data_IF_614483363576
#
_entry.id   IF_614483363576
#
_cell.length_a   1.000
_cell.length_b   1.000
_cell.length_c   1.000
_cell.angle_alpha   90.00
_cell.angle_beta   90.00
_cell.angle_gamma   90.00
#
_symmetry.space_group_name_H-M   'P 1'
#
loop_
_entity.id
_entity.type
_entity.pdbx_description
1 polymer ?
#
# COMPACT_ATOMS: atom_id res chain seq x y z
N UNK A 1 -68.83 37.57 -26.47
CA UNK A 1 -67.30 36.74 -26.12
C UNK A 1 -67.08 37.90 -26.49
N UNK A 2 -65.98 38.50 -26.06
CA UNK A 2 -65.13 39.87 -26.75
C UNK A 2 -64.01 39.13 -27.04
N UNK A 3 -63.50 39.93 -28.29
CA UNK A 3 -62.17 39.79 -29.29
C UNK A 3 -61.35 39.03 -28.73
N UNK A 4 -60.89 39.52 -27.13
CA UNK A 4 -59.63 39.22 -26.53
C UNK A 4 -59.71 37.59 -25.70
N UNK A 5 -60.87 37.39 -25.92
CA UNK A 5 -61.01 36.13 -25.30
C UNK A 5 -60.83 34.84 -26.84
N UNK A 6 -60.91 35.58 -27.63
CA UNK A 6 -60.42 34.79 -29.38
C UNK A 6 -58.85 34.26 -29.27
N UNK A 7 -58.38 35.05 -29.05
CA UNK A 7 -56.33 35.17 -28.88
C UNK A 7 -56.26 34.05 -27.45
N UNK A 8 -56.52 34.69 -26.71
CA UNK A 8 -56.19 33.84 -25.29
C UNK A 8 -56.18 32.01 -25.81
N UNK A 9 -57.78 31.27 -26.60
CA UNK A 9 -57.97 30.59 -26.27
C UNK A 9 -57.02 29.63 -27.77
N UNK A 10 -56.93 30.39 -28.72
CA UNK A 10 -56.39 30.40 -30.20
C UNK A 10 -55.05 29.88 -30.20
N UNK A 11 -54.13 30.54 -29.32
CA UNK A 11 -52.87 30.49 -29.49
C UNK A 11 -51.97 29.59 -28.33
N UNK A 12 -52.69 29.94 -27.08
CA UNK A 12 -52.04 28.64 -26.13
C UNK A 12 -52.44 27.48 -25.68
N UNK A 13 -53.60 26.94 -26.59
CA UNK A 13 -54.07 25.72 -26.46
C UNK A 13 -53.56 24.80 -27.36
N UNK A 14 -53.31 25.21 -28.43
CA UNK A 14 -51.93 24.44 -28.94
C UNK A 14 -50.83 24.08 -29.15
N UNK A 15 -50.27 25.20 -28.01
CA UNK A 15 -48.74 25.00 -27.48
C UNK A 15 -48.61 23.93 -26.30
N UNK A 16 -49.74 24.44 -25.43
CA UNK A 16 -49.79 23.10 -24.28
C UNK A 16 -50.09 21.92 -25.06
N UNK A 17 -50.75 21.95 -26.37
CA UNK A 17 -50.68 20.14 -27.12
C UNK A 17 -49.47 19.59 -28.09
N UNK A 18 -48.62 20.77 -28.27
CA UNK A 18 -47.44 20.00 -28.51
C UNK A 18 -46.06 19.50 -27.90
N UNK A 19 -46.17 20.07 -26.74
CA UNK A 19 -45.18 19.68 -25.95
C UNK A 19 -45.53 18.87 -24.40
N UNK A 20 -46.81 18.15 -24.78
CA UNK A 20 -46.53 17.01 -23.49
C UNK A 20 -45.69 15.82 -23.67
N UNK A 21 -45.11 15.59 -24.24
CA UNK A 21 -43.44 15.08 -24.44
C UNK A 21 -42.71 16.07 -23.35
N UNK A 22 -42.02 16.98 -23.90
CA UNK A 22 -41.38 17.98 -22.84
C UNK A 22 -41.56 17.77 -21.49
N UNK A 23 -42.98 18.41 -20.98
CA UNK A 23 -43.61 18.09 -19.72
C UNK A 23 -43.37 16.62 -18.88
N UNK A 24 -43.42 15.65 -19.85
CA UNK A 24 -43.50 14.72 -19.45
C UNK A 24 -41.99 14.22 -18.78
N UNK A 25 -41.19 14.37 -19.95
CA UNK A 25 -39.29 14.15 -19.89
C UNK A 25 -39.44 14.93 -18.81
N UNK A 26 -39.48 16.10 -18.94
CA UNK A 26 -38.85 17.30 -17.28
C UNK A 26 -39.47 16.44 -16.36
N UNK A 27 -40.84 16.09 -15.94
CA UNK A 27 -41.11 15.24 -14.82
C UNK A 27 -40.27 14.22 -14.53
N UNK A 28 -39.98 13.17 -15.74
CA UNK A 28 -39.43 12.52 -15.73
C UNK A 28 -37.87 12.37 -14.95
N UNK A 29 -37.02 13.50 -15.84
CA UNK A 29 -35.80 13.97 -15.09
C UNK A 29 -36.18 14.31 -13.44
N UNK A 30 -36.98 15.04 -13.17
CA UNK A 30 -36.93 15.58 -11.96
C UNK A 30 -37.45 14.55 -11.24
N UNK A 31 -38.03 13.22 -11.47
CA UNK A 31 -38.63 12.43 -10.38
C UNK A 31 -36.95 11.78 -10.79
N UNK A 32 -36.38 11.27 -11.52
CA UNK A 32 -35.14 10.52 -11.97
C UNK A 32 -34.09 11.20 -10.72
N UNK A 33 -33.95 12.53 -11.10
CA UNK A 33 -32.64 13.18 -9.75
C UNK A 33 -33.39 13.40 -8.44
N UNK A 34 -34.95 13.59 -7.81
CA UNK A 34 -34.86 13.36 -6.81
C UNK A 34 -34.93 11.84 -6.15
N UNK A 35 -34.93 10.82 -6.99
CA UNK A 35 -34.76 9.30 -6.54
C UNK A 35 -33.39 9.36 -6.44
N UNK A 36 -32.00 10.02 -7.54
CA UNK A 36 -30.91 9.96 -6.90
C UNK A 36 -30.21 10.63 -5.90
N UNK A 37 -31.11 11.56 -5.44
CA UNK A 37 -30.86 12.47 -4.13
C UNK A 37 -31.21 11.71 -3.00
N UNK A 38 -32.66 11.19 -2.84
CA UNK A 38 -32.74 10.00 -2.02
C UNK A 38 -31.78 8.39 -1.82
N UNK A 39 -31.32 8.45 -2.86
CA UNK A 39 -30.73 7.32 -2.89
C UNK A 39 -29.24 7.21 -2.25
N UNK A 40 -28.89 8.55 -2.48
CA UNK A 40 -27.56 9.51 -2.06
C UNK A 40 -27.46 9.46 -0.22
N UNK A 41 -28.69 10.25 0.09
CA UNK A 41 -29.35 10.19 1.28
C UNK A 41 -29.20 8.87 2.06
N UNK A 42 -30.32 7.98 1.81
CA UNK A 42 -29.93 6.24 1.72
C UNK A 42 -28.37 5.75 2.01
N UNK A 43 -27.62 6.20 1.10
CA UNK A 43 -25.72 5.85 0.95
C UNK A 43 -25.58 6.36 2.00
N UNK A 44 -25.88 7.73 2.40
CA UNK A 44 -25.35 8.28 3.38
C UNK A 44 -25.33 7.82 4.76
N UNK A 45 -26.80 7.30 4.70
CA UNK A 45 -27.43 6.82 6.40
C UNK A 45 -27.07 5.65 6.75
N UNK A 46 -26.60 4.22 5.35
CA UNK A 46 -26.37 3.00 5.35
C UNK A 46 -24.94 2.99 5.73
N UNK A 47 -23.37 4.09 5.11
CA UNK A 47 -22.53 4.02 5.30
C UNK A 47 -22.59 4.94 6.81
N UNK A 48 -23.48 5.08 7.41
CA UNK A 48 -23.46 5.50 8.84
C UNK A 48 -24.49 4.57 9.98
N UNK A 49 -24.92 2.85 9.11
CA UNK A 49 -25.91 2.59 9.87
C UNK A 49 -25.38 0.84 9.11
N UNK A 50 -23.74 0.61 9.24
CA UNK A 50 -23.26 -0.66 9.06
C UNK A 50 -23.05 -0.69 10.47
N UNK A 51 -23.95 -2.38 11.25
CA UNK A 51 -24.14 -2.47 12.16
C UNK A 51 -22.55 -2.54 13.04
N UNK A 52 -22.22 -1.57 13.51
CA UNK A 52 -21.27 -1.70 14.63
C UNK A 52 -21.10 -2.35 16.64
N UNK A 53 -22.34 -3.24 15.96
CA UNK A 53 -23.12 -4.11 17.00
C UNK A 53 -22.71 -5.33 17.54
N UNK A 54 -22.06 -6.14 16.32
CA UNK A 54 -21.17 -7.53 16.83
C UNK A 54 -19.88 -7.43 16.41
N UNK A 55 -18.94 -5.79 16.42
CA UNK A 55 -17.43 -5.92 16.90
C UNK A 55 -17.37 -6.91 18.85
N UNK A 56 -16.77 -7.74 18.60
CA UNK A 56 -16.48 -8.31 19.50
C UNK A 56 -15.69 -7.66 19.75
N UNK A 57 -15.54 -6.59 20.99
CA UNK A 57 -14.74 -5.68 21.07
C UNK A 57 -13.11 -5.66 21.80
N UNK A 58 -12.17 -6.05 20.38
CA UNK A 58 -10.92 -6.45 20.66
C UNK A 58 -10.36 -5.04 20.83
N UNK A 59 -10.58 -5.32 22.18
CA UNK A 59 -9.91 -4.11 23.07
C UNK A 59 -9.19 -3.91 22.24
N UNK A 60 -8.51 -2.71 21.46
CA UNK A 60 -7.09 -2.49 20.70
C UNK A 60 -6.11 -1.82 22.01
N UNK A 61 -6.82 -1.29 23.01
CA UNK A 61 -6.35 -1.13 24.17
C UNK A 61 -5.02 -2.03 24.76
N UNK A 62 -5.91 -3.40 24.24
CA UNK A 62 -4.68 -4.68 24.52
C UNK A 62 -3.45 -4.88 23.52
N UNK A 63 -4.17 -4.30 22.60
CA UNK A 63 -2.77 -4.24 21.17
C UNK A 63 -1.72 -2.69 21.18
N UNK A 64 -2.06 -1.72 21.89
CA UNK A 64 -1.13 -0.94 22.09
C UNK A 64 -0.12 -1.65 22.90
N UNK A 65 1.09 -1.75 22.89
CA UNK A 65 2.13 -1.77 23.61
C UNK A 65 1.64 -1.51 24.87
N UNK A 66 1.88 -2.11 25.96
CA UNK A 66 1.45 -1.73 27.26
C UNK A 66 2.42 -0.48 27.63
N UNK A 67 2.16 0.60 28.15
CA UNK A 67 3.03 1.64 28.32
C UNK A 67 4.32 1.38 29.21
N UNK A 68 5.35 0.99 28.40
CA UNK A 68 6.78 1.00 28.57
C UNK A 68 6.95 2.63 29.47
N UNK A 69 6.65 2.53 30.36
CA UNK A 69 7.19 3.85 31.38
C UNK A 69 9.18 3.27 31.10
N UNK A 70 10.02 4.21 30.80
CA UNK A 70 10.66 4.73 30.27
C UNK A 70 11.94 4.18 31.83
N UNK A 71 10.94 4.41 33.05
CA UNK A 71 11.24 3.53 34.46
C UNK A 71 11.71 2.16 34.52
N UNK A 72 11.33 1.70 33.43
CA UNK A 72 11.41 0.33 33.41
C UNK A 72 12.30 -0.84 32.65
N UNK A 73 13.41 0.15 32.00
CA UNK A 73 14.62 -0.15 31.44
C UNK A 73 16.04 0.26 32.05
N UNK A 74 16.63 -0.98 32.37
CA UNK A 74 17.61 -0.54 32.62
C UNK A 74 18.81 -0.49 32.03
N UNK A 75 19.46 0.62 32.27
CA UNK A 75 20.78 0.87 31.09
C UNK A 75 21.86 -0.12 31.44
N UNK A 76 22.42 -0.59 30.14
CA UNK A 76 23.51 -1.67 30.35
C UNK A 76 24.88 -0.91 29.36
N UNK A 77 26.08 -1.00 30.47
CA UNK A 77 27.21 -0.69 29.42
C UNK A 77 27.42 -0.91 28.28
N UNK A 78 27.67 -0.56 27.45
CA UNK A 78 27.89 -0.22 26.15
C UNK A 78 29.38 -1.12 25.57
N UNK A 79 29.22 -2.62 25.16
CA UNK A 79 30.57 -2.78 24.85
C UNK A 79 30.66 -2.91 23.56
N UNK A 80 31.86 -1.86 23.34
CA UNK A 80 32.41 -1.52 21.93
C UNK A 80 33.82 -2.24 21.30
N UNK A 81 33.86 -2.50 20.32
CA UNK A 81 34.98 -3.40 19.55
C UNK A 81 35.47 -2.07 19.03
N UNK A 82 36.24 -1.46 19.59
CA UNK A 82 37.66 -0.86 18.74
C UNK A 82 38.81 -1.00 18.04
N UNK A 83 38.73 -0.85 16.81
CA UNK A 83 39.96 -1.33 16.21
C UNK A 83 41.12 0.13 15.96
N UNK A 84 42.24 -0.27 15.72
CA UNK A 84 42.93 0.40 15.44
C UNK A 84 42.99 1.27 14.07
N UNK A 85 44.04 2.36 13.89
CA UNK A 85 43.69 3.06 12.41
C UNK A 85 43.68 2.57 10.90
N UNK A 86 44.78 1.67 11.21
CA UNK A 86 45.41 1.01 10.17
C UNK A 86 44.45 -0.31 9.39
N UNK A 87 44.10 -0.75 10.55
CA UNK A 87 42.85 -1.50 10.41
C UNK A 87 41.53 -1.18 9.84
N UNK A 88 41.09 -0.27 10.45
CA UNK A 88 39.68 0.36 10.40
C UNK A 88 40.00 1.29 8.92
N UNK A 89 40.97 1.68 8.26
CA UNK A 89 41.12 1.95 6.67
C UNK A 89 41.16 1.11 5.98
N UNK A 90 41.53 -0.52 6.21
CA UNK A 90 41.22 -1.56 5.57
C UNK A 90 39.99 -2.19 5.65
N UNK A 91 39.54 -2.26 6.79
CA UNK A 91 38.09 -2.68 6.56
C UNK A 91 37.19 -1.92 5.90
N UNK A 92 37.13 -0.16 6.25
CA UNK A 92 36.19 0.67 5.65
C UNK A 92 36.43 0.37 3.88
N UNK A 93 37.30 0.57 3.54
CA UNK A 93 37.70 0.22 2.10
C UNK A 93 37.19 -1.32 1.36
N UNK A 94 37.39 -2.11 2.34
CA UNK A 94 36.78 -3.41 1.73
C UNK A 94 35.69 -3.81 1.64
N UNK A 95 34.53 -3.07 2.71
CA UNK A 95 33.64 -3.17 2.63
C UNK A 95 33.00 -2.25 1.81
N UNK A 96 33.59 -0.62 1.49
CA UNK A 96 33.16 -0.07 0.00
C UNK A 96 33.38 -0.67 -0.96
N UNK A 97 34.78 -1.72 -1.50
CA UNK A 97 34.87 -2.21 -2.64
C UNK A 97 33.70 -3.39 -2.67
N UNK A 98 33.46 -3.96 -1.55
CA UNK A 98 32.28 -4.97 -1.80
C UNK A 98 30.93 -4.43 -2.20
N UNK A 99 30.50 -3.58 -1.49
CA UNK A 99 28.69 -3.01 -1.66
C UNK A 99 29.12 -2.29 -3.01
N UNK A 100 30.21 -1.27 -3.60
CA UNK A 100 30.16 -1.19 -5.32
C UNK A 100 30.24 -2.02 -6.36
N UNK A 101 30.49 -3.43 -6.14
CA UNK A 101 30.27 -4.45 -6.90
C UNK A 101 28.20 -4.50 -6.93
N UNK A 102 27.69 -4.01 -6.27
CA UNK A 102 26.35 -4.15 -6.19
C UNK A 102 25.62 -3.53 -7.07
N UNK A 103 25.29 -4.96 -8.09
CA UNK A 103 24.37 -4.58 -9.17
C UNK A 103 22.90 -4.92 -9.38
N UNK A 104 21.83 -4.00 -9.82
CA UNK A 104 20.57 -4.63 -9.54
C UNK A 104 20.35 -5.79 -10.55
N UNK A 105 20.22 -6.86 -10.27
CA UNK A 105 20.26 -8.00 -11.46
C UNK A 105 18.69 -8.61 -11.64
N UNK A 106 18.11 -8.71 -12.80
CA UNK A 106 17.06 -9.35 -13.07
C UNK A 106 17.06 -11.06 -13.86
N UNK A 107 18.41 -11.45 -14.48
CA UNK A 107 17.93 -12.95 -14.61
C UNK A 107 18.75 -13.53 -13.33
N UNK A 108 18.11 -14.88 -13.12
CA UNK A 108 18.88 -15.17 -11.55
C UNK A 108 18.46 -16.81 -12.20
N UNK A 109 19.88 -17.38 -11.54
CA UNK A 109 19.82 -18.97 -11.93
C UNK A 109 18.38 -19.83 -10.91
N UNK A 110 18.33 -21.13 -10.92
CA UNK A 110 17.66 -22.11 -10.25
C UNK A 110 18.01 -22.45 -9.31
N UNK A 111 19.54 -22.27 -9.33
CA UNK A 111 20.03 -23.26 -8.02
C UNK A 111 19.59 -22.56 -6.78
N UNK A 112 19.36 -23.86 -6.11
CA UNK A 112 18.66 -23.61 -4.54
C UNK A 112 20.19 -22.66 -3.97
N UNK A 113 19.32 -21.59 -3.24
CA UNK A 113 19.91 -21.72 -2.27
C UNK A 113 19.22 -21.78 -0.42
N UNK A 114 19.99 -22.19 0.35
CA UNK A 114 20.08 -22.83 2.00
C UNK A 114 19.03 -21.64 2.42
N UNK A 115 17.59 -21.96 2.58
CA UNK A 115 16.66 -21.84 3.91
C UNK A 115 17.79 -20.92 5.17
N UNK A 116 18.69 -21.58 5.48
CA UNK A 116 19.66 -20.46 6.74
C UNK A 116 20.20 -19.59 6.53
N UNK A 117 20.52 -19.27 5.07
CA UNK A 117 21.31 -18.16 4.17
C UNK A 117 20.30 -17.21 4.25
N UNK A 118 18.67 -17.05 3.61
CA UNK A 118 18.11 -16.02 4.11
C UNK A 118 17.60 -15.55 5.28
N UNK A 119 17.42 -16.71 6.20
CA UNK A 119 16.93 -16.34 7.73
C UNK A 119 18.31 -15.30 7.97
N UNK A 120 19.21 -15.57 7.89
CA UNK A 120 20.72 -14.68 8.44
C UNK A 120 20.75 -13.81 7.84
N UNK A 121 20.16 -13.53 6.38
CA UNK A 121 19.76 -12.40 5.72
C UNK A 121 19.21 -11.00 6.39
N UNK A 122 17.72 -12.05 6.70
CA UNK A 122 16.86 -11.34 7.42
C UNK A 122 17.29 -11.25 8.63
N UNK A 123 17.58 -11.46 9.49
CA UNK A 123 18.32 -11.43 11.00
C UNK A 123 18.83 -10.30 11.01
N UNK A 124 19.85 -10.11 9.53
CA UNK A 124 20.67 -9.17 9.60
C UNK A 124 19.92 -7.65 9.51
N UNK A 125 18.83 -7.65 8.33
CA UNK A 125 17.84 -6.53 8.13
C UNK A 125 17.43 -5.96 9.55
N UNK A 126 16.85 -7.22 10.34
CA UNK A 126 16.10 -7.05 11.79
C UNK A 126 17.15 -6.38 12.56
N UNK A 127 18.62 -6.34 12.55
CA UNK A 127 19.07 -5.18 13.45
C UNK A 127 19.02 -3.28 13.18
N UNK A 128 18.23 -2.89 11.93
CA UNK A 128 18.16 -1.75 11.57
C UNK A 128 18.13 -1.04 12.89
N UNK A 129 17.74 0.06 13.05
CA UNK A 129 17.06 1.06 14.05
C UNK A 129 15.79 1.09 13.41
N UNK A 130 15.09 1.08 14.53
CA UNK A 130 13.57 1.90 13.99
C UNK A 130 13.63 2.58 15.59
N UNK A 131 12.37 3.86 15.48
CA UNK A 131 12.21 4.73 16.52
C UNK A 131 11.50 3.99 17.18
N UNK A 132 11.33 4.14 18.64
CA UNK A 132 10.92 3.32 19.89
C UNK A 132 10.73 2.01 20.02
N UNK A 133 11.99 1.58 19.38
CA UNK A 133 12.05 -0.03 18.62
C UNK A 133 10.88 -0.69 18.09
N UNK A 134 10.03 0.25 17.12
CA UNK A 134 8.66 -0.64 16.78
C UNK A 134 9.08 -1.85 16.15
N UNK A 135 10.65 -1.85 15.39
CA UNK A 135 10.71 -2.84 14.23
C UNK A 135 9.61 -3.38 13.38
N UNK A 136 9.35 -2.06 12.82
CA UNK A 136 8.06 -1.75 11.64
C UNK A 136 7.93 -2.80 10.42
N UNK A 137 8.89 -3.86 10.00
CA UNK A 137 9.13 -4.37 9.02
C UNK A 137 8.61 -5.84 8.95
N UNK A 138 7.93 -6.52 8.12
CA UNK A 138 7.61 -7.91 7.84
C UNK A 138 8.40 -8.26 6.84
N UNK A 139 8.92 -9.74 6.66
CA UNK A 139 9.34 -9.91 5.83
C UNK A 139 8.94 -11.47 5.25
N UNK A 140 7.97 -11.25 4.51
CA UNK A 140 8.00 -12.57 3.73
C UNK A 140 8.52 -13.49 3.04
N UNK A 141 9.13 -14.72 3.12
CA UNK A 141 9.76 -15.30 2.19
C UNK A 141 8.99 -16.77 1.42
N UNK A 142 9.36 -16.28 0.32
CA UNK A 142 8.38 -17.38 -0.99
C UNK A 142 9.17 -18.47 -1.36
N UNK A 143 9.52 -19.97 -0.99
CA UNK A 143 10.14 -20.54 -1.88
C UNK A 143 8.73 -21.22 -2.81
N UNK A 144 7.90 -21.51 -2.22
CA UNK A 144 7.10 -22.16 -3.09
C UNK A 144 6.30 -21.64 -4.55
N UNK A 145 6.64 -22.65 -5.47
CA UNK A 145 6.87 -22.24 -6.91
C UNK A 145 5.52 -22.22 -7.52
N UNK A 146 4.27 -22.49 -6.76
CA UNK A 146 3.01 -22.26 -7.32
C UNK A 146 2.71 -20.65 -6.32
N UNK A 147 2.70 -20.30 -5.45
CA UNK A 147 2.46 -19.02 -4.83
C UNK A 147 3.41 -17.80 -5.74
N UNK A 148 5.11 -18.22 -6.17
CA UNK A 148 5.54 -17.59 -7.05
C UNK A 148 4.97 -17.53 -8.36
N UNK A 149 4.64 -18.29 -8.87
CA UNK A 149 4.05 -18.62 -10.25
C UNK A 149 2.56 -16.71 -9.95
N UNK A 150 1.94 -17.31 -8.94
CA UNK A 150 0.44 -16.49 -8.33
C UNK A 150 0.96 -14.90 -8.69
N UNK A 151 2.02 -14.37 -7.99
CA UNK A 151 2.66 -13.49 -7.73
C UNK A 151 2.97 -13.12 -8.94
N UNK A 152 4.10 -13.60 -10.23
CA UNK A 152 4.04 -13.37 -11.09
C UNK A 152 3.08 -12.68 -12.28
N UNK A 153 1.84 -13.61 -11.95
CA UNK A 153 0.41 -13.54 -12.73
C UNK A 153 -0.21 -11.84 -12.56
N UNK A 154 -0.17 -11.52 -10.95
CA UNK A 154 -0.60 -10.63 -10.78
C UNK A 154 0.10 -9.76 -11.24
N UNK A 155 1.71 -9.74 -10.74
CA UNK A 155 2.25 -8.50 -11.35
C UNK A 155 2.10 -8.34 -12.86
N UNK A 156 2.19 -9.30 -13.49
CA UNK A 156 2.35 -9.26 -15.28
C UNK A 156 0.65 -8.62 -15.39
N UNK A 157 -0.15 -8.89 -14.82
CA UNK A 157 -1.37 -8.00 -15.23
C UNK A 157 -1.28 -6.59 -14.97
N UNK A 158 -0.82 -5.96 -13.58
CA UNK A 158 -1.24 -4.55 -13.39
C UNK A 158 -0.21 -4.26 -14.24
N UNK A 159 1.25 -4.52 -14.75
CA UNK A 159 2.52 -4.25 -15.41
C UNK A 159 1.82 -4.19 -16.93
N UNK A 160 0.35 -4.47 -17.16
CA UNK A 160 0.02 -4.73 -18.65
C UNK A 160 -0.89 -3.68 -18.84
N UNK A 161 -1.96 -3.13 -17.50
CA UNK A 161 -2.51 -2.38 -17.46
C UNK A 161 -1.95 -0.85 -17.53
N UNK A 162 -1.34 -0.83 -16.20
CA UNK A 162 0.01 0.48 -16.47
C UNK A 162 0.75 0.70 -17.53
N UNK A 163 1.24 -0.39 -18.12
CA UNK A 163 1.04 -0.08 -19.88
C UNK A 163 0.94 0.44 -21.19
N UNK A 164 -0.68 0.14 -20.60
CA UNK A 164 -2.22 0.27 -22.05
C UNK A 164 -2.09 1.97 -21.10
N UNK A 165 -1.99 2.25 -19.92
CA UNK A 165 -2.62 3.58 -19.18
C UNK A 165 -1.89 4.24 -19.66
N UNK A 166 -0.21 4.42 -19.51
CA UNK A 166 0.65 5.59 -19.05
C UNK A 166 2.09 5.80 -19.62
N UNK A 167 2.26 4.43 -20.89
CA UNK A 167 3.44 4.12 -21.09
C UNK A 167 3.36 3.58 -22.52
N UNK A 168 3.65 4.51 -23.08
CA UNK A 168 3.64 3.92 -24.38
C UNK A 168 4.54 2.55 -25.73
N UNK A 169 4.55 2.32 -26.56
CA UNK A 169 4.60 0.68 -26.85
C UNK A 169 5.93 0.04 -26.58
N UNK A 170 6.88 0.76 -25.78
CA UNK A 170 7.68 0.21 -25.52
C UNK A 170 8.43 -0.51 -24.42
N UNK A 171 7.88 -0.14 -23.48
CA UNK A 171 8.17 -1.15 -22.43
C UNK A 171 7.28 -2.32 -21.71
N UNK A 172 8.09 -3.39 -22.22
CA UNK A 172 7.81 -4.86 -21.68
C UNK A 172 8.67 -5.54 -20.50
N UNK A 173 8.87 -5.09 -18.93
CA UNK A 173 10.16 -5.73 -18.83
C UNK A 173 9.62 -7.32 -18.47
N UNK A 174 10.75 -8.13 -18.59
CA UNK A 174 10.53 -9.55 -18.70
C UNK A 174 10.80 -9.95 -17.30
N UNK A 175 9.74 -10.18 -16.99
CA UNK A 175 8.95 -10.58 -15.01
C UNK A 175 9.87 -12.17 -14.42
N UNK A 176 10.01 -13.03 -15.88
CA UNK A 176 10.92 -14.42 -15.63
C UNK A 176 11.65 -14.48 -14.24
N UNK A 177 12.15 -14.04 -13.33
CA UNK A 177 12.68 -13.80 -12.28
C UNK A 177 11.90 -14.06 -11.00
N UNK A 178 10.55 -13.88 -11.40
CA UNK A 178 9.57 -13.97 -10.52
C UNK A 178 9.39 -15.12 -9.93
N UNK A 179 9.67 -16.36 -10.89
CA UNK A 179 8.97 -17.91 -10.95
C UNK A 179 10.82 -18.30 -11.02
N UNK A 180 12.12 -17.93 -11.61
CA UNK A 180 13.08 -18.10 -11.93
C UNK A 180 13.70 -18.42 -10.60
N UNK A 181 14.04 -17.09 -9.50
CA UNK A 181 14.86 -17.17 -8.43
C UNK A 181 14.39 -18.08 -7.60
N UNK A 182 15.01 -18.59 -6.73
CA UNK A 182 15.16 -19.41 -5.59
C UNK A 182 13.90 -19.00 -4.34
N UNK A 183 14.37 -17.93 -4.35
CA UNK A 183 13.38 -17.35 -3.30
C UNK A 183 12.95 -16.05 -3.40
N UNK A 184 11.49 -15.78 -3.21
CA UNK A 184 11.16 -13.82 -3.53
C UNK A 184 10.88 -13.78 -2.38
N UNK A 185 11.75 -12.79 -1.54
CA UNK A 185 11.57 -11.70 0.00
C UNK A 185 10.81 -10.71 -0.18
N UNK A 186 9.71 -10.52 0.36
CA UNK A 186 8.41 -9.30 0.04
C UNK A 186 8.85 -8.71 1.05
N UNK A 187 9.38 -7.24 1.39
CA UNK A 187 9.61 -6.55 2.30
C UNK A 187 7.74 -5.62 2.29
N UNK A 188 7.27 -5.74 3.58
CA UNK A 188 5.81 -5.21 3.94
C UNK A 188 6.45 -3.88 4.98
N UNK A 189 5.98 -2.89 4.84
CA UNK A 189 6.01 -1.97 6.54
C UNK A 189 4.72 -2.09 6.89
N UNK A 190 4.74 -2.23 8.20
CA UNK A 190 3.68 -2.23 9.15
C UNK A 190 3.08 -0.81 9.27
N UNK A 191 1.67 -1.03 8.83
CA UNK A 191 0.86 0.60 8.97
C UNK A 191 1.56 1.43 9.86
N UNK A 192 1.32 2.54 9.67
CA UNK A 192 0.91 4.22 10.34
C UNK A 192 0.27 3.70 11.78
N UNK A 193 1.09 3.61 12.96
CA UNK A 193 0.97 3.66 14.39
C UNK A 193 0.58 4.99 14.90
N UNK A 194 -0.81 4.92 15.36
CA UNK A 194 -0.45 6.36 16.19
C UNK A 194 0.17 6.14 17.53
N UNK A 195 1.36 7.17 17.74
CA UNK A 195 2.22 6.93 18.87
C UNK A 195 1.02 7.22 19.97
N UNK A 196 2.30 7.32 21.21
CA UNK A 196 1.77 7.57 22.60
C UNK A 196 1.90 9.11 23.07
N UNK A 197 2.11 9.74 22.21
CA UNK A 197 2.40 11.20 22.08
C UNK A 197 1.07 12.02 20.88
N UNK A 198 0.36 10.87 20.37
CA UNK A 198 -0.48 11.46 19.06
C UNK A 198 0.07 11.55 17.53
N UNK A 199 1.09 11.49 17.91
CA UNK A 199 1.51 11.77 16.24
C UNK A 199 1.82 10.69 15.51
N UNK A 200 1.43 11.04 14.73
CA UNK A 200 1.36 9.55 13.24
C UNK A 200 2.55 9.31 12.86
N UNK A 201 3.42 8.33 12.85
CA UNK A 201 4.22 8.03 12.61
C UNK A 201 4.57 7.21 11.07
N UNK A 202 5.19 7.76 10.65
CA UNK A 202 5.80 7.15 9.14
C UNK A 202 6.51 5.74 8.97
N UNK A 203 6.31 5.01 9.03
CA UNK A 203 7.20 3.59 9.52
C UNK A 203 8.17 3.21 8.00
N UNK A 204 8.09 3.74 6.71
CA UNK A 204 8.82 3.42 5.82
C UNK A 204 10.03 3.83 5.57
N UNK A 205 10.33 4.89 6.11
CA UNK A 205 11.47 5.23 6.64
C UNK A 205 12.69 4.10 7.14
N UNK A 206 12.16 3.29 8.41
CA UNK A 206 12.76 2.61 8.87
C UNK A 206 12.83 1.53 8.20
N UNK A 207 11.76 0.94 7.42
CA UNK A 207 11.59 -0.26 6.49
C UNK A 207 12.71 0.17 5.63
N UNK A 208 12.76 0.85 5.07
CA UNK A 208 13.78 1.57 3.76
C UNK A 208 15.28 1.23 4.50
N UNK A 209 15.30 1.46 5.56
CA UNK A 209 16.96 1.70 6.51
C UNK A 209 17.26 -0.14 6.51
N UNK A 210 15.88 -1.01 6.81
CA UNK A 210 16.21 -2.50 6.99
C UNK A 210 16.32 -3.23 5.53
N UNK A 211 15.68 -2.54 4.37
CA UNK A 211 16.13 -2.55 3.16
C UNK A 211 17.08 -2.60 3.00
N UNK A 212 17.88 -1.60 3.19
CA UNK A 212 19.24 -1.26 2.66
C UNK A 212 20.54 -1.93 3.60
N UNK A 213 20.35 -2.44 4.64
CA UNK A 213 20.69 -3.88 5.61
C UNK A 213 21.13 -4.53 4.34
N UNK A 214 19.32 -5.02 4.45
CA UNK A 214 19.09 -6.52 3.68
C UNK A 214 19.90 -6.72 2.70
N UNK A 215 20.40 -5.81 1.90
CA UNK A 215 20.81 -5.58 0.36
C UNK A 215 22.61 -5.39 0.87
N UNK A 216 22.55 -5.42 1.28
CA UNK A 216 24.13 -5.75 2.08
C UNK A 216 24.73 -6.46 2.59
N UNK A 217 23.76 -7.79 3.18
CA UNK A 217 23.53 -8.85 3.65
C UNK A 217 23.70 -9.67 2.41
N UNK A 218 23.08 -9.16 1.23
CA UNK A 218 22.91 -9.94 0.12
C UNK A 218 24.36 -9.87 -0.70
N UNK A 219 25.05 -9.25 -0.63
CA UNK A 219 26.32 -8.78 -1.38
C UNK A 219 27.76 -9.03 -0.72
#
# INVERSE_FOLDING_TARGET
MGFTERILLGVLLPLLQENWIGVGVGLVVIGVTYILILQKAEYKKGKHGVDRDNDEQLDDSKLLPQKFSGEDLSYILFKHVRYNKKEMLVRSKELYERMNKRRSVNLFSKDPVPLEVIENIIRTAGTSPSRAYTEPWTYVVVGDQKIKKKIREIVESEEEIRTKQRMGPQWTRDLKYLTEAPWLVLGFTQGNSILLDGHKENHEIYTAISCGILLSAIQ
#
